data_IF_852977067476
#
_entry.id   IF_852977067476
#
_cell.length_a   1.000
_cell.length_b   1.000
_cell.length_c   1.000
_cell.angle_alpha   90.00
_cell.angle_beta   90.00
_cell.angle_gamma   90.00
#
_symmetry.space_group_name_H-M   'P 1'
#
loop_
_entity.id
_entity.type
_entity.pdbx_description
1 polymer ?
#
# COMPACT_ATOMS: atom_id res chain seq x y z
N UNK A 1 -3.21 0.94 28.86
CA UNK A 1 -2.90 2.32 28.61
C UNK A 1 -1.31 2.61 28.30
N UNK A 2 -1.24 2.74 26.98
CA UNK A 2 0.44 2.67 26.95
C UNK A 2 0.65 4.15 26.77
N UNK A 3 2.09 4.33 27.41
CA UNK A 3 2.33 5.87 27.61
C UNK A 3 2.22 6.59 26.21
N UNK A 4 2.56 5.96 25.01
CA UNK A 4 2.05 6.94 23.68
C UNK A 4 0.55 7.00 23.73
N UNK A 5 -0.18 6.65 24.22
CA UNK A 5 -1.68 7.09 23.97
C UNK A 5 -2.13 7.89 25.09
N UNK A 6 -1.16 8.15 26.10
CA UNK A 6 -1.67 9.42 26.54
C UNK A 6 -0.90 10.67 25.95
N UNK A 7 0.30 10.55 25.43
CA UNK A 7 1.10 11.65 25.00
C UNK A 7 0.35 11.91 24.01
N UNK A 8 -0.60 10.92 23.20
CA UNK A 8 -1.13 11.17 22.01
C UNK A 8 -2.44 12.11 22.50
N UNK A 9 -2.60 11.75 22.98
CA UNK A 9 -3.79 12.48 23.68
C UNK A 9 -3.23 14.29 23.90
N UNK A 10 -2.10 14.60 24.34
CA UNK A 10 -1.64 15.79 25.03
C UNK A 10 -1.28 16.39 23.99
N UNK A 11 -1.36 15.78 23.04
CA UNK A 11 -0.58 16.53 21.70
C UNK A 11 -1.66 16.78 20.76
N UNK A 12 -2.72 16.29 20.66
CA UNK A 12 -4.11 16.28 19.81
C UNK A 12 -4.57 15.62 19.10
N UNK A 13 -3.04 14.43 19.12
CA UNK A 13 -3.49 13.39 18.14
C UNK A 13 -4.94 12.26 18.39
N UNK A 14 -6.06 12.15 17.40
CA UNK A 14 -6.86 11.71 17.60
C UNK A 14 -6.43 10.38 16.95
N UNK A 15 -6.72 9.02 17.61
CA UNK A 15 -6.62 7.62 16.93
C UNK A 15 -8.11 7.34 16.23
N UNK A 16 -7.96 7.12 15.19
CA UNK A 16 -9.38 6.65 13.97
C UNK A 16 -8.92 4.92 14.15
N UNK A 17 -9.30 4.40 15.16
CA UNK A 17 -9.03 3.55 14.09
C UNK A 17 -10.80 2.53 14.26
N UNK A 18 -10.48 2.24 13.29
CA UNK A 18 -11.60 1.54 11.90
C UNK A 18 -11.36 0.30 12.13
N UNK A 19 -12.32 -0.22 12.99
CA UNK A 19 -12.14 -1.85 12.73
C UNK A 19 -12.89 -2.53 11.40
N UNK A 20 -12.13 -3.33 10.33
CA UNK A 20 -13.34 -3.06 9.39
C UNK A 20 -14.05 -4.14 9.19
N UNK A 21 -14.41 -4.75 10.51
CA UNK A 21 -15.50 -6.03 10.87
C UNK A 21 -14.99 -6.94 11.87
N UNK A 22 -14.69 -6.41 12.69
CA UNK A 22 -14.53 -7.42 14.04
C UNK A 22 -15.85 -7.40 14.74
N UNK A 23 -16.05 -8.00 14.94
CA UNK A 23 -17.46 -8.77 15.79
C UNK A 23 -18.63 -7.85 14.89
N UNK A 24 -19.83 -8.70 14.75
CA UNK A 24 -21.06 -8.49 14.83
C UNK A 24 -21.70 -8.00 14.18
N UNK A 25 -21.25 -7.18 12.81
CA UNK A 25 -22.20 -7.01 11.57
C UNK A 25 -22.85 -8.24 11.05
N UNK A 26 -24.30 -7.99 11.14
CA UNK A 26 -25.32 -9.10 10.69
C UNK A 26 -25.03 -9.79 9.30
N UNK A 27 -24.77 -10.83 9.24
CA UNK A 27 -25.13 -11.72 8.40
C UNK A 27 -26.70 -11.16 7.23
N UNK A 28 -26.20 -11.85 6.26
CA UNK A 28 -27.25 -11.37 4.93
C UNK A 28 -28.47 -12.32 5.28
N UNK A 29 -29.52 -12.04 5.70
CA UNK A 29 -30.75 -13.44 5.66
C UNK A 29 -30.30 -14.45 4.68
N UNK A 30 -30.40 -14.41 3.58
CA UNK A 30 -30.20 -15.01 2.43
C UNK A 30 -29.14 -14.60 1.91
N UNK A 31 -28.65 -15.68 1.16
CA UNK A 31 -27.16 -15.63 0.09
C UNK A 31 -27.63 -14.85 -1.10
N UNK A 32 -26.68 -13.73 -0.86
CA UNK A 32 -27.26 -12.51 -2.25
C UNK A 32 -25.90 -12.84 -2.93
N UNK A 33 -26.17 -12.92 -4.56
CA UNK A 33 -24.75 -13.03 -5.38
C UNK A 33 -24.60 -11.86 -5.34
N UNK A 34 -22.96 -11.99 -5.33
CA UNK A 34 -22.11 -10.56 -6.02
C UNK A 34 -20.72 -11.16 -6.51
N UNK A 35 -20.64 -10.41 -7.48
CA UNK A 35 -19.17 -10.48 -8.17
C UNK A 35 -18.15 -9.44 -7.77
N UNK A 36 -16.97 -9.82 -7.82
CA UNK A 36 -15.82 -8.83 -7.18
C UNK A 36 -14.68 -8.96 -8.24
N UNK A 37 -14.68 -7.79 -9.35
CA UNK A 37 -13.64 -7.91 -10.53
C UNK A 37 -12.59 -7.47 -9.54
N UNK A 38 -11.17 -8.13 -9.78
CA UNK A 38 -9.75 -8.53 -9.78
C UNK A 38 -9.25 -9.40 -8.23
N UNK A 39 -8.57 -9.74 -8.21
CA UNK A 39 -8.28 -10.65 -6.84
C UNK A 39 -6.88 -10.00 -6.51
N UNK A 40 -6.64 -8.77 -6.55
CA UNK A 40 -5.79 -8.00 -5.75
C UNK A 40 -6.58 -7.66 -3.98
N UNK A 41 -5.60 -7.18 -3.43
CA UNK A 41 -5.15 -6.74 -1.92
C UNK A 41 -7.33 -6.00 -1.84
N UNK A 42 -7.88 -5.33 -2.35
CA UNK A 42 -8.69 -4.57 -2.57
C UNK A 42 -10.11 -5.52 -2.49
N UNK A 43 -9.88 -6.70 -3.78
CA UNK A 43 -11.11 -7.49 -3.73
C UNK A 43 -10.76 -8.85 -3.12
N UNK A 44 -9.33 -9.39 -2.65
CA UNK A 44 -9.78 -9.97 -1.52
C UNK A 44 -10.26 -9.96 -0.38
N UNK A 45 -9.29 -8.32 0.03
CA UNK A 45 -10.35 -7.63 1.21
C UNK A 45 -11.91 -7.69 1.30
N UNK A 46 -12.19 -7.43 0.61
CA UNK A 46 -13.42 -7.31 0.07
C UNK A 46 -14.85 -8.60 0.02
N UNK A 47 -14.10 -9.48 -0.79
CA UNK A 47 -14.40 -11.20 -0.75
C UNK A 47 -14.30 -11.87 0.41
N UNK A 48 -13.26 -11.71 1.32
CA UNK A 48 -13.22 -12.15 3.01
C UNK A 48 -14.59 -11.77 3.52
N UNK A 49 -14.54 -9.83 3.75
CA UNK A 49 -15.56 -9.50 4.30
C UNK A 49 -17.27 -10.06 4.11
N UNK A 50 -17.36 -9.87 2.70
CA UNK A 50 -18.43 -10.22 2.35
C UNK A 50 -19.06 -11.83 2.73
N UNK A 51 -17.55 -12.77 2.52
CA UNK A 51 -18.21 -13.94 2.48
C UNK A 51 -18.32 -14.22 4.20
N UNK A 52 -17.66 -13.43 4.95
CA UNK A 52 -17.82 -13.81 6.30
C UNK A 52 -19.32 -13.28 6.86
N UNK A 53 -19.99 -12.51 6.01
CA UNK A 53 -21.57 -11.79 6.22
C UNK A 53 -22.48 -12.87 5.53
N UNK A 54 -22.08 -13.53 4.68
CA UNK A 54 -22.80 -14.91 4.09
C UNK A 54 -23.20 -14.37 3.18
N UNK A 55 -22.89 -13.54 2.11
CA UNK A 55 -22.99 -13.31 0.71
C UNK A 55 -22.14 -14.05 -0.01
N UNK A 56 -23.54 -14.53 -1.37
CA UNK A 56 -22.72 -15.51 -2.07
C UNK A 56 -21.34 -14.98 -3.08
N UNK A 57 -20.29 -14.84 -2.11
CA UNK A 57 -19.39 -13.65 -3.50
C UNK A 57 -18.42 -14.81 -4.57
N UNK A 58 -18.04 -14.36 -5.62
CA UNK A 58 -17.28 -15.09 -6.65
C UNK A 58 -16.22 -13.87 -7.34
N UNK A 59 -14.98 -14.33 -6.92
CA UNK A 59 -14.15 -13.35 -7.13
C UNK A 59 -13.35 -13.30 -8.71
N UNK A 60 -13.37 -13.12 -9.20
CA UNK A 60 -12.76 -13.19 -10.87
C UNK A 60 -11.72 -12.14 -10.64
N UNK A 61 -10.54 -12.80 -11.39
CA UNK A 61 -9.13 -12.36 -11.67
C UNK A 61 -8.55 -12.89 -12.96
N UNK A 62 -8.42 -12.15 -13.70
CA UNK A 62 -7.37 -12.08 -14.86
C UNK A 62 -6.31 -12.86 -15.01
N UNK A 63 -5.31 -12.79 -14.33
CA UNK A 63 -4.02 -13.60 -13.74
C UNK A 63 -4.50 -15.01 -13.48
N UNK A 64 -3.68 -15.32 -13.55
CA UNK A 64 -3.68 -17.16 -13.38
C UNK A 64 -3.50 -16.86 -11.82
N UNK A 65 -2.90 -15.91 -11.21
CA UNK A 65 -2.65 -15.91 -9.73
C UNK A 65 -3.40 -14.84 -9.43
N UNK A 66 -3.86 -14.32 -7.93
CA UNK A 66 -3.98 -13.47 -6.82
C UNK A 66 -3.09 -12.94 -6.58
N UNK A 67 -3.23 -11.54 -6.19
CA UNK A 67 -2.56 -10.61 -5.37
C UNK A 67 -2.14 -9.53 -6.12
N UNK A 68 -2.46 -9.29 -7.69
CA UNK A 68 -2.43 -8.11 -7.94
C UNK A 68 -1.12 -7.62 -7.97
N UNK A 69 -0.77 -6.15 -7.53
CA UNK A 69 0.57 -5.78 -8.03
C UNK A 69 0.99 -6.34 -6.33
N UNK A 70 0.35 -7.08 -4.84
CA UNK A 70 1.10 -8.05 -3.96
C UNK A 70 1.08 -9.40 -4.80
N UNK A 71 1.78 -9.48 -6.35
CA UNK A 71 1.39 -10.91 -6.62
C UNK A 71 3.10 -11.60 -5.99
N UNK A 72 3.21 -12.85 -6.03
CA UNK A 72 3.99 -13.95 -5.60
C UNK A 72 3.65 -14.88 -6.29
N UNK A 73 4.21 -15.78 -6.57
CA UNK A 73 3.87 -16.98 -7.37
C UNK A 73 5.73 -17.87 -7.12
N UNK A 74 5.87 -19.18 -6.89
CA UNK A 74 6.82 -20.11 -6.50
C UNK A 74 7.35 -20.28 -8.22
N UNK A 75 8.70 -20.52 -8.37
CA UNK A 75 9.61 -20.25 -9.27
C UNK A 75 10.87 -20.16 -8.77
N UNK A 76 11.54 -21.74 -9.37
CA UNK A 76 13.10 -21.79 -9.09
C UNK A 76 14.30 -21.56 -10.09
N UNK A 77 14.47 -20.40 -9.15
CA UNK A 77 15.47 -19.35 -10.37
C UNK A 77 16.92 -20.19 -10.22
N UNK A 78 17.20 -20.18 -10.92
CA UNK A 78 19.25 -21.04 -11.48
C UNK A 78 19.96 -20.99 -9.95
N UNK A 79 19.73 -19.83 -9.23
CA UNK A 79 20.48 -19.54 -7.77
C UNK A 79 19.99 -20.71 -6.71
N UNK A 80 18.89 -21.54 -6.81
CA UNK A 80 18.03 -22.17 -6.08
C UNK A 80 17.07 -21.40 -5.28
N UNK A 81 16.70 -20.38 -5.45
CA UNK A 81 16.12 -19.44 -5.01
C UNK A 81 13.80 -19.97 -5.64
N UNK A 82 13.39 -20.19 -4.94
CA UNK A 82 12.17 -20.27 -5.07
C UNK A 82 10.89 -19.71 -5.04
N UNK A 83 11.22 -18.67 -4.77
CA UNK A 83 10.15 -17.63 -4.60
C UNK A 83 10.32 -16.36 -6.22
N UNK A 84 9.22 -16.06 -6.02
CA UNK A 84 8.82 -14.77 -7.37
C UNK A 84 7.83 -13.84 -6.91
N UNK A 85 8.31 -12.02 -7.02
CA UNK A 85 7.73 -11.39 -6.37
C UNK A 85 7.71 -10.35 -7.35
N UNK A 86 6.36 -9.50 -7.41
CA UNK A 86 6.74 -7.90 -8.30
C UNK A 86 7.39 -7.12 -7.71
N UNK A 87 7.78 -7.04 -6.48
CA UNK A 87 9.09 -6.33 -5.89
C UNK A 87 8.70 -6.37 -4.24
N UNK A 88 9.85 -6.25 -3.76
CA UNK A 88 9.60 -6.14 -2.20
C UNK A 88 8.55 -5.58 -1.37
N UNK A 89 8.09 -5.56 -0.54
CA UNK A 89 6.78 -5.22 -0.07
C UNK A 89 6.91 -5.38 1.55
N UNK A 90 6.86 -3.65 2.19
CA UNK A 90 6.90 -3.71 3.92
C UNK A 90 5.46 -3.89 4.13
N UNK A 91 5.31 -4.73 5.24
CA UNK A 91 4.21 -4.79 6.05
C UNK A 91 4.64 -3.85 7.52
N UNK A 92 4.20 -2.81 7.05
CA UNK A 92 4.44 -2.00 8.29
C UNK A 92 3.48 -2.38 9.27
N UNK A 93 3.81 -2.40 10.67
CA UNK A 93 3.43 -3.11 11.84
C UNK A 93 1.43 -1.87 11.96
N UNK A 94 2.02 -0.57 11.63
CA UNK A 94 0.25 -0.01 11.60
C UNK A 94 -0.42 -0.02 10.21
N UNK A 95 -0.16 -0.73 9.18
CA UNK A 95 -1.14 -1.73 8.64
C UNK A 95 -2.27 -2.26 9.08
N UNK A 96 -3.10 -1.94 10.24
CA UNK A 96 -4.03 -2.74 10.87
C UNK A 96 -5.07 -3.02 10.45
N UNK A 97 -5.33 -2.63 9.09
CA UNK A 97 -6.80 -3.07 8.62
C UNK A 97 -6.18 -4.69 8.12
N UNK A 98 -4.99 -3.90 7.37
CA UNK A 98 -4.44 -5.12 6.20
C UNK A 98 -4.08 -6.35 6.83
N UNK A 99 -3.49 -5.93 7.85
CA UNK A 99 -3.13 -6.69 9.23
C UNK A 99 -4.22 -8.03 9.72
N UNK A 100 -5.29 -6.93 9.77
CA UNK A 100 -6.61 -7.74 9.96
C UNK A 100 -7.24 -8.56 9.35
N UNK A 101 -7.10 -8.37 8.19
CA UNK A 101 -7.31 -9.10 6.94
C UNK A 101 -6.75 -10.31 6.78
N UNK A 102 -5.16 -9.98 7.24
CA UNK A 102 -3.80 -11.14 7.00
C UNK A 102 -4.39 -12.10 8.26
N UNK A 103 -5.14 -11.65 9.56
CA UNK A 103 -5.43 -12.96 10.55
C UNK A 103 -6.14 -13.79 10.40
N UNK A 104 -6.77 -13.63 8.96
CA UNK A 104 -8.21 -14.44 8.67
C UNK A 104 -7.42 -16.08 7.68
N UNK A 105 -6.27 -15.52 7.45
CA UNK A 105 -5.06 -16.33 6.47
C UNK A 105 -4.26 -17.02 7.82
N UNK A 106 -4.12 -16.68 9.11
CA UNK A 106 -3.19 -16.97 9.93
C UNK A 106 -3.38 -16.10 10.91
N UNK A 107 -4.30 -16.41 11.83
CA UNK A 107 -4.14 -15.79 13.57
C UNK A 107 -3.05 -15.22 14.05
N UNK A 108 -1.86 -15.93 14.25
CA UNK A 108 -0.72 -15.20 14.71
C UNK A 108 -0.02 -14.41 13.62
N UNK A 109 0.15 -14.34 12.73
CA UNK A 109 0.73 -13.84 11.59
C UNK A 109 2.08 -14.42 11.68
N UNK A 110 2.27 -15.76 11.92
CA UNK A 110 3.53 -16.43 12.36
C UNK A 110 4.52 -16.28 10.81
N UNK A 111 3.84 -15.97 9.62
CA UNK A 111 4.19 -15.69 8.54
C UNK A 111 5.42 -14.82 8.40
N UNK A 112 5.22 -13.86 9.12
CA UNK A 112 5.99 -12.31 8.89
C UNK A 112 6.71 -12.30 9.95
N UNK A 113 7.86 -12.41 9.72
CA UNK A 113 8.93 -12.03 10.17
C UNK A 113 9.49 -10.28 10.51
N UNK A 114 10.03 -9.83 11.61
CA UNK A 114 10.59 -8.64 11.80
C UNK A 114 11.55 -8.66 11.03
N UNK A 115 12.00 -7.46 10.07
CA UNK A 115 12.99 -6.56 9.69
C UNK A 115 13.27 -5.86 10.64
N UNK A 116 14.89 -6.46 11.27
CA UNK A 116 15.87 -5.52 12.46
C UNK A 116 16.34 -4.46 11.85
N UNK A 117 16.32 -4.17 10.89
CA UNK A 117 17.23 -2.66 9.83
C UNK A 117 16.36 -2.20 8.67
N UNK A 118 16.75 -0.44 8.58
CA UNK A 118 16.02 -0.30 8.01
C UNK A 118 17.33 0.84 7.00
N UNK A 119 18.39 0.54 6.51
CA UNK A 119 19.11 1.76 6.36
C UNK A 119 19.10 2.28 4.84
N UNK A 120 19.12 3.45 4.98
CA UNK A 120 19.05 4.16 3.88
C UNK A 120 21.08 4.53 3.24
N UNK A 121 21.02 4.11 2.26
CA UNK A 121 22.48 3.81 1.62
C UNK A 121 22.58 5.23 0.05
N UNK A 122 23.73 5.76 0.70
CA UNK A 122 23.81 6.99 -0.13
C UNK A 122 25.40 6.62 -1.10
N UNK A 123 25.62 7.30 -2.21
CA UNK A 123 27.13 6.69 -2.69
C UNK A 123 27.54 8.23 -1.92
N UNK A 124 26.59 9.15 -1.80
CA UNK A 124 27.22 10.48 -1.29
C UNK A 124 27.36 10.95 0.28
N UNK A 125 26.12 10.11 0.83
CA UNK A 125 26.12 10.56 2.18
C UNK A 125 26.49 9.63 3.43
N UNK A 126 26.78 9.48 4.51
CA UNK A 126 26.46 8.81 5.43
C UNK A 126 25.34 7.89 5.84
N UNK A 127 25.69 6.67 5.92
CA UNK A 127 24.70 5.73 5.91
C UNK A 127 23.47 6.08 7.44
N UNK A 128 22.38 6.45 6.82
CA UNK A 128 21.25 6.55 7.69
C UNK A 128 20.41 5.26 8.08
N UNK A 129 19.97 4.85 9.83
CA UNK A 129 19.50 4.09 10.09
C UNK A 129 18.35 4.07 10.64
N UNK A 130 17.03 3.84 9.92
CA UNK A 130 15.76 3.95 10.48
C UNK A 130 15.28 3.12 12.05
N UNK A 131 15.98 1.87 11.18
CA UNK A 131 15.05 0.97 12.36
C UNK A 131 15.89 0.72 13.75
N UNK A 132 16.59 1.51 13.90
CA UNK A 132 17.13 1.33 15.59
C UNK A 132 16.58 2.89 16.15
N UNK A 133 15.66 3.24 15.53
CA UNK A 133 14.44 4.60 16.61
C UNK A 133 13.26 3.89 16.76
N UNK A 134 13.39 4.58 17.97
CA UNK A 134 12.22 3.89 18.91
C UNK A 134 10.68 3.90 17.86
N UNK A 135 9.99 3.42 18.03
CA UNK A 135 8.80 3.63 17.19
C UNK A 135 7.93 4.61 17.64
N UNK A 136 7.75 5.03 18.74
CA UNK A 136 6.51 6.19 19.47
C UNK A 136 6.78 7.04 19.19
N UNK A 137 6.07 8.32 18.61
CA UNK A 137 6.50 9.96 18.89
C UNK A 137 6.49 10.02 20.36
N UNK A 138 7.01 11.50 20.57
CA UNK A 138 8.03 12.28 20.28
C UNK A 138 9.51 11.50 20.19
N UNK A 139 9.80 9.96 20.79
CA UNK A 139 10.87 9.73 21.24
C UNK A 139 11.76 9.40 19.62
N UNK A 140 11.10 8.81 18.65
CA UNK A 140 11.39 8.61 17.25
C UNK A 140 12.15 10.20 16.80
N UNK A 141 11.57 11.09 16.47
CA UNK A 141 11.83 12.27 16.11
C UNK A 141 13.42 12.92 17.52
N UNK A 142 13.31 12.41 17.98
CA UNK A 142 13.75 13.09 19.20
C UNK A 142 15.72 12.53 19.03
N UNK A 143 15.47 11.22 18.97
CA UNK A 143 16.27 10.57 18.56
C UNK A 143 16.68 10.11 17.41
N UNK A 144 16.29 10.65 16.39
CA UNK A 144 16.41 11.18 14.83
C UNK A 144 17.33 12.35 14.57
N UNK A 145 16.94 13.22 15.51
CA UNK A 145 17.54 14.80 16.38
C UNK A 145 18.53 14.60 16.25
N UNK A 146 19.24 13.48 17.32
CA UNK A 146 20.21 13.43 18.34
C UNK A 146 21.37 12.33 17.38
N UNK A 147 21.33 11.24 16.45
CA UNK A 147 21.63 10.64 16.46
C UNK A 147 21.42 10.20 14.75
N UNK A 148 21.13 11.01 13.96
CA UNK A 148 21.00 11.24 12.35
C UNK A 148 22.25 11.96 11.91
N UNK A 149 23.20 10.98 11.15
CA UNK A 149 24.59 12.08 10.53
C UNK A 149 24.02 13.05 9.46
N UNK A 150 22.25 12.87 9.26
CA UNK A 150 22.12 13.24 8.13
C UNK A 150 21.46 14.49 8.34
N UNK A 151 21.30 14.90 10.16
CA UNK A 151 20.43 16.30 10.75
C UNK A 151 21.01 16.41 11.53
N UNK A 152 21.97 17.53 11.81
CA UNK A 152 22.80 18.40 12.82
C UNK A 152 21.45 19.11 13.88
N UNK A 153 22.14 19.49 14.73
CA UNK A 153 20.91 20.22 15.81
C UNK A 153 21.49 21.88 15.32
N UNK A 154 22.41 22.12 14.95
CA UNK A 154 23.20 23.46 14.09
C UNK A 154 22.64 23.30 12.47
N UNK A 155 22.04 22.36 12.05
CA UNK A 155 20.97 22.63 10.77
C UNK A 155 19.54 23.41 11.15
N UNK A 156 19.22 22.88 12.55
CA UNK A 156 18.02 23.47 12.67
C UNK A 156 17.63 25.05 13.27
N UNK A 157 19.21 25.58 13.12
CA UNK A 157 19.04 27.32 13.00
C UNK A 157 18.93 27.27 11.51
N UNK A 158 19.14 26.93 11.00
CA UNK A 158 18.86 27.37 9.28
C UNK A 158 17.29 27.37 9.13
N UNK A 159 16.74 26.25 9.92
CA UNK A 159 15.56 25.65 9.14
C UNK A 159 14.10 26.37 9.07
N UNK A 160 13.63 27.05 8.43
CA UNK A 160 11.99 27.56 8.27
C UNK A 160 10.90 27.20 8.80
N UNK A 161 10.94 27.45 10.20
CA UNK A 161 10.33 26.90 11.38
C UNK A 161 8.76 27.09 11.03
N UNK A 162 7.99 28.05 10.53
CA UNK A 162 7.04 28.13 9.65
C UNK A 162 6.43 26.77 8.59
N UNK A 163 7.64 26.93 7.72
CA UNK A 163 7.61 26.17 6.88
C UNK A 163 7.70 24.68 6.77
N UNK A 164 7.89 23.98 8.20
CA UNK A 164 7.66 23.05 9.30
C UNK A 164 6.93 22.46 9.81
N UNK A 165 6.18 23.88 10.26
CA UNK A 165 4.80 23.40 11.45
C UNK A 165 4.07 22.60 10.43
N UNK A 166 3.54 22.45 9.09
CA UNK A 166 2.52 21.40 8.40
C UNK A 166 3.36 20.14 8.15
N UNK A 167 4.36 19.95 8.66
CA UNK A 167 4.77 18.53 8.91
C UNK A 167 4.36 17.96 10.20
N UNK A 168 4.53 18.51 10.54
CA UNK A 168 3.89 18.33 12.43
C UNK A 168 2.31 18.53 12.71
N UNK A 169 1.52 18.50 11.69
CA UNK A 169 -0.40 18.86 11.84
C UNK A 169 -0.65 18.47 10.86
N UNK A 170 -0.83 17.11 10.26
CA UNK A 170 -2.12 16.48 9.13
C UNK A 170 -3.48 16.55 9.60
N UNK A 171 -4.06 16.93 8.60
CA UNK A 171 -5.55 16.49 8.46
C UNK A 171 -6.01 15.95 7.52
N UNK A 172 -7.11 15.33 7.53
CA UNK A 172 -6.86 14.55 5.56
C UNK A 172 -7.73 15.40 5.05
N UNK A 173 -8.70 16.55 5.31
CA UNK A 173 -8.96 17.35 4.02
C UNK A 173 -8.39 18.67 4.03
N UNK A 174 -8.07 18.95 5.11
CA UNK A 174 -7.10 20.34 5.22
C UNK A 174 -5.64 20.51 4.75
N UNK A 175 -5.11 19.33 4.62
CA UNK A 175 -3.93 19.73 4.17
C UNK A 175 -3.68 19.21 3.10
N UNK A 176 -5.04 17.99 1.99
CA UNK A 176 -5.13 18.65 0.59
C UNK A 176 -5.26 19.76 0.31
N UNK A 177 -6.64 20.16 0.80
CA UNK A 177 -7.17 21.69 0.40
C UNK A 177 -5.89 22.98 0.52
N UNK A 178 -5.19 22.95 0.99
CA UNK A 178 -3.68 23.75 1.20
C UNK A 178 -2.70 23.36 0.91
N UNK A 179 -2.31 22.01 0.30
CA UNK A 179 -0.49 21.81 -0.20
C UNK A 179 -1.17 20.86 -1.04
N UNK A 180 -2.18 20.15 -1.68
CA UNK A 180 -1.87 19.25 -3.14
C UNK A 180 -2.07 20.09 -4.22
N UNK A 181 -1.84 21.19 -4.32
CA UNK A 181 -1.00 22.02 -5.53
C UNK A 181 -0.12 22.67 -5.38
N UNK A 182 0.81 22.40 -4.32
CA UNK A 182 2.24 22.60 -4.06
C UNK A 182 2.97 21.49 -4.39
N UNK A 183 4.21 21.12 -4.95
CA UNK A 183 4.72 20.20 -4.93
C UNK A 183 5.72 19.95 -3.72
N UNK A 184 6.38 18.42 -3.40
CA UNK A 184 7.00 18.30 -2.76
C UNK A 184 8.02 18.62 -2.63
N UNK A 185 8.49 19.24 -3.60
CA UNK A 185 10.06 19.82 -3.95
C UNK A 185 10.28 21.13 -3.35
N UNK A 186 9.07 21.92 -3.57
CA UNK A 186 9.09 23.43 -3.56
C UNK A 186 8.70 23.07 -1.64
N UNK A 187 8.00 22.21 -1.02
CA UNK A 187 7.80 21.92 0.55
C UNK A 187 9.30 21.63 0.81
N UNK A 188 10.10 20.81 0.38
CA UNK A 188 10.81 20.42 1.08
C UNK A 188 12.33 21.84 0.74
N UNK A 189 12.46 22.43 -0.15
CA UNK A 189 13.03 24.02 -0.34
C UNK A 189 12.78 24.48 0.31
N UNK A 190 11.42 25.10 0.63
CA UNK A 190 11.07 26.24 1.73
C UNK A 190 11.51 25.84 3.44
N UNK A 191 11.67 24.20 3.36
CA UNK A 191 12.72 24.01 4.38
C UNK A 191 13.22 24.01 5.35
N UNK A 192 14.47 24.95 4.29
CA UNK A 192 16.27 25.46 4.09
C UNK A 192 16.84 24.20 4.80
N UNK A 193 16.98 23.09 4.50
CA UNK A 193 17.53 21.80 5.31
C UNK A 193 18.52 21.32 4.24
N UNK A 194 19.35 21.25 5.07
CA UNK A 194 21.09 20.89 3.71
C UNK A 194 20.38 19.64 3.26
N UNK A 195 21.03 19.34 1.95
CA UNK A 195 20.92 18.44 0.85
C UNK A 195 21.22 16.94 1.30
N UNK A 196 21.96 16.69 2.48
CA UNK A 196 21.93 15.81 3.61
C UNK A 196 20.79 15.25 3.87
N UNK A 197 20.55 16.17 4.85
CA UNK A 197 18.89 15.79 5.19
C UNK A 197 18.00 15.63 4.79
N UNK A 198 17.59 16.56 3.26
CA UNK A 198 16.68 16.51 2.28
C UNK A 198 16.78 15.03 1.77
N UNK A 199 17.82 14.63 1.27
CA UNK A 199 18.29 13.89 0.51
C UNK A 199 17.62 12.32 1.29
N UNK A 200 17.79 11.88 2.42
CA UNK A 200 18.29 10.72 3.31
C UNK A 200 16.77 11.16 4.57
N UNK A 201 16.48 11.59 4.49
CA UNK A 201 15.22 11.96 5.27
C UNK A 201 13.99 12.31 4.89
N UNK A 202 13.71 12.48 3.82
CA UNK A 202 12.70 13.00 2.87
C UNK A 202 12.58 12.35 1.28
N UNK A 203 13.55 12.77 0.70
CA UNK A 203 13.56 12.07 -0.65
C UNK A 203 13.12 10.44 -0.89
N UNK A 204 13.75 9.55 0.38
CA UNK A 204 13.44 8.35 0.47
C UNK A 204 11.95 7.86 0.38
N UNK A 205 10.80 8.71 1.00
CA UNK A 205 9.90 8.46 0.91
C UNK A 205 9.30 8.57 -0.62
N UNK A 206 9.39 9.93 -1.14
CA UNK A 206 8.91 9.88 -2.53
C UNK A 206 9.65 8.56 -3.69
N UNK A 207 11.04 8.55 -3.34
CA UNK A 207 11.81 7.80 -4.54
C UNK A 207 11.02 6.04 -3.50
N UNK A 208 10.62 6.16 -2.52
CA UNK A 208 9.80 4.37 -2.15
C UNK A 208 8.68 4.35 -3.05
N UNK A 209 8.17 5.44 -3.29
CA UNK A 209 6.61 5.03 -3.80
C UNK A 209 7.19 5.59 -5.86
N UNK A 210 7.99 5.46 -6.00
CA UNK A 210 8.68 5.92 -7.49
C UNK A 210 8.33 7.14 -7.82
N UNK A 211 8.25 7.43 -7.45
CA UNK A 211 8.07 9.20 -7.77
C UNK A 211 9.26 10.16 -7.59
N UNK A 212 8.64 10.98 -7.95
CA UNK A 212 9.99 12.71 -7.94
C UNK A 212 9.58 13.57 -7.11
N UNK A 213 10.08 14.48 -6.28
CA UNK A 213 9.54 15.39 -5.34
C UNK A 213 8.47 16.82 -6.27
N UNK A 214 9.33 16.90 -7.53
CA UNK A 214 8.82 17.82 -8.10
C UNK A 214 7.43 17.16 -8.69
N UNK A 215 7.39 16.10 -8.69
CA UNK A 215 5.82 15.15 -9.37
C UNK A 215 5.02 15.19 -8.44
N UNK A 216 5.09 14.70 -7.23
CA UNK A 216 4.80 14.50 -5.93
C UNK A 216 3.67 15.82 -5.07
N UNK A 217 2.56 15.67 -4.96
CA UNK A 217 2.07 16.73 -3.87
C UNK A 217 2.69 17.10 -2.43
N UNK A 218 2.53 17.95 -1.94
CA UNK A 218 3.39 18.10 -0.57
C UNK A 218 2.10 17.83 0.17
N UNK A 219 1.14 17.58 -0.15
CA UNK A 219 0.20 17.01 0.88
C UNK A 219 0.48 15.59 0.99
N UNK A 220 0.89 14.71 0.27
CA UNK A 220 1.00 13.44 0.35
C UNK A 220 1.77 13.27 1.00
N UNK A 221 3.52 14.16 0.39
CA UNK A 221 4.54 14.14 1.42
C UNK A 221 4.40 14.49 2.77
N UNK A 222 3.49 15.28 3.69
CA UNK A 222 3.18 15.51 4.63
C UNK A 222 2.28 14.18 4.98
N UNK A 223 1.71 13.65 4.60
CA UNK A 223 0.69 12.85 4.77
C UNK A 223 1.68 11.84 4.89
N UNK A 224 2.81 11.11 4.29
CA UNK A 224 3.61 10.25 4.40
C UNK A 224 4.41 10.37 5.75
N UNK A 225 5.05 11.28 6.18
CA UNK A 225 5.82 11.43 7.24
C UNK A 225 4.43 11.47 8.32
N UNK A 226 3.61 11.86 8.56
CA UNK A 226 2.58 11.44 9.58
C UNK A 226 2.69 9.82 10.03
N UNK A 227 2.35 9.59 8.55
CA UNK A 227 1.82 7.80 8.51
C UNK A 227 3.15 7.11 9.28
N UNK A 228 4.06 7.70 8.89
CA UNK A 228 5.24 6.71 8.89
C UNK A 228 5.97 7.23 10.40
N UNK A 229 5.86 8.07 10.89
CA UNK A 229 6.79 8.97 12.11
C UNK A 229 5.96 9.34 13.03
N UNK A 230 4.50 9.99 12.79
CA UNK A 230 3.95 10.66 14.08
C UNK A 230 2.57 10.15 14.42
N UNK A 231 1.83 9.48 13.23
CA UNK A 231 0.63 9.16 13.37
C UNK A 231 0.55 7.72 13.90
N UNK A 232 0.92 7.26 14.58
CA UNK A 232 1.05 5.70 14.92
C UNK A 232 2.27 5.71 16.18
N UNK A 233 2.04 4.61 17.12
CA UNK A 233 3.14 4.13 17.84
C UNK A 233 4.16 2.71 17.51
N UNK A 234 3.86 2.30 16.29
CA UNK A 234 4.65 1.59 15.54
C UNK A 234 6.07 1.99 14.95
N UNK A 235 5.82 3.20 14.27
CA UNK A 235 6.60 4.03 13.45
C UNK A 235 7.23 3.56 12.38
N UNK A 236 8.58 3.13 11.85
CA UNK A 236 8.96 2.67 10.73
C UNK A 236 9.29 1.03 10.80
N UNK A 237 8.41 0.25 12.00
CA UNK A 237 8.98 -0.99 12.16
C UNK A 237 7.87 -1.67 10.85
N UNK A 238 8.50 -2.86 10.62
CA UNK A 238 8.17 -3.41 10.02
C UNK A 238 8.00 -5.15 9.62
N UNK A 239 7.33 -5.51 8.92
CA UNK A 239 7.92 -7.63 8.47
C UNK A 239 7.91 -8.15 7.18
N UNK A 240 8.29 -8.94 6.96
CA UNK A 240 8.17 -9.28 5.99
C UNK A 240 7.51 -10.82 5.84
N UNK A 241 7.13 -11.45 4.55
CA UNK A 241 6.83 -12.68 4.56
C UNK A 241 8.19 -13.63 3.86
N UNK A 242 8.35 -14.81 5.05
CA UNK A 242 9.52 -16.07 4.87
C UNK A 242 8.77 -16.44 4.03
N UNK A 243 7.96 -16.74 3.33
CA UNK A 243 7.33 -17.43 2.30
C UNK A 243 6.77 -16.36 0.89
N UNK A 244 7.03 -17.00 -0.21
CA UNK A 244 6.35 -16.28 -1.34
C UNK A 244 4.93 -15.72 -0.94
N UNK A 245 4.16 -14.61 -1.78
CA UNK A 245 2.82 -14.04 -1.41
C UNK A 245 1.78 -14.76 -1.69
N UNK A 246 1.96 -16.21 -2.47
CA UNK A 246 0.94 -16.97 -3.15
C UNK A 246 0.78 -17.85 -2.57
N UNK A 247 1.93 -18.57 -1.07
CA UNK A 247 1.40 -19.63 -0.36
C UNK A 247 1.67 -18.79 0.71
N UNK A 248 1.97 -17.66 1.30
CA UNK A 248 2.11 -17.45 2.33
C UNK A 248 0.40 -16.39 2.78
N UNK A 249 -0.19 -15.71 1.50
CA UNK A 249 -1.40 -15.16 1.53
C UNK A 249 -2.51 -15.39 1.09
N UNK A 250 -2.24 -15.52 -0.44
CA UNK A 250 -3.34 -15.43 -1.35
C UNK A 250 -4.19 -16.77 -0.91
N UNK A 251 -3.42 -17.94 -1.23
CA UNK A 251 -4.14 -19.61 -1.00
C UNK A 251 -4.97 -19.63 -0.05
N UNK A 252 -4.18 -19.01 1.75
CA UNK A 252 -4.74 -19.20 2.42
C UNK A 252 -6.17 -18.05 2.85
N UNK A 253 -6.07 -16.88 2.01
CA UNK A 253 -7.00 -16.13 2.00
C UNK A 253 -8.46 -17.02 0.91
N UNK A 254 -7.94 -17.41 -0.06
CA UNK A 254 -8.77 -17.65 -1.06
C UNK A 254 -9.44 -18.77 -0.49
N UNK A 255 -8.99 -19.96 0.52
CA UNK A 255 -9.11 -20.95 1.40
C UNK A 255 -10.55 -20.84 2.40
N UNK A 256 -10.21 -19.37 2.68
CA UNK A 256 -10.74 -18.96 3.52
C UNK A 256 -12.31 -18.25 3.05
N UNK A 257 -12.31 -18.02 1.99
CA UNK A 257 -13.81 -17.03 1.10
C UNK A 257 -13.97 -18.19 0.79
N UNK A 258 -13.58 -19.81 0.23
CA UNK A 258 -14.34 -20.56 -0.32
C UNK A 258 -15.12 -21.25 1.06
N UNK A 259 -14.47 -21.51 2.45
CA UNK A 259 -14.65 -21.57 3.60
C UNK A 259 -16.39 -21.21 4.25
N UNK A 260 -16.32 -20.09 3.72
CA UNK A 260 -17.36 -19.38 3.91
C UNK A 260 -18.60 -19.30 2.58
N UNK A 261 -18.21 -20.30 1.42
CA UNK A 261 -19.37 -19.94 0.62
C UNK A 261 -19.20 -19.37 -0.82
N UNK A 262 -17.86 -18.58 -0.51
CA UNK A 262 -17.64 -17.99 -1.79
C UNK A 262 -16.89 -18.90 -2.98
N UNK A 263 -16.61 -18.35 -4.03
CA UNK A 263 -15.56 -18.93 -5.42
C UNK A 263 -14.78 -17.93 -5.01
N UNK A 264 -13.23 -18.43 -5.91
CA UNK A 264 -12.04 -17.97 -6.79
C UNK A 264 -11.58 -18.42 -7.90
N UNK A 265 -11.93 -17.22 -8.98
CA UNK A 265 -11.71 -17.84 -10.38
C UNK A 265 -10.77 -16.89 -10.58
N UNK A 266 -9.58 -17.76 -11.07
CA UNK A 266 -8.36 -17.47 -11.47
C UNK A 266 -8.28 -16.81 -13.08
N UNK A 267 -7.37 -16.29 -14.01
CA UNK A 267 -7.26 -16.54 -15.80
C UNK A 267 -8.94 -16.53 -16.09
N UNK A 268 -9.50 -15.54 -15.95
CA UNK A 268 -11.19 -15.19 -15.93
C UNK A 268 -11.21 -13.46 -15.83
N UNK A 269 -10.81 -12.72 -16.95
CA UNK A 269 -10.84 -11.78 -17.22
C UNK A 269 -12.44 -10.94 -17.35
N UNK A 270 -12.87 -10.01 -16.95
CA UNK A 270 -14.34 -9.46 -17.32
C UNK A 270 -14.33 -8.36 -18.50
N UNK A 271 -14.88 -8.71 -19.02
CA UNK A 271 -14.69 -8.09 -20.50
C UNK A 271 -15.99 -6.77 -20.44
N UNK A 272 -16.93 -7.52 -19.92
CA UNK A 272 -18.29 -5.99 -20.10
C UNK A 272 -18.98 -6.37 -18.80
N UNK A 273 -19.83 -5.33 -18.33
CA UNK A 273 -21.24 -5.29 -17.25
C UNK A 273 -22.08 -4.33 -17.51
N UNK A 274 -23.35 -5.82 -17.98
CA UNK A 274 -24.39 -5.29 -18.67
C UNK A 274 -25.93 -5.16 -17.78
N UNK A 275 -26.40 -4.17 -17.38
CA UNK A 275 -27.30 -3.87 -16.30
C UNK A 275 -28.81 -5.06 -16.65
N UNK A 276 -29.28 -5.55 -15.94
CA UNK A 276 -29.71 -6.44 -15.65
C UNK A 276 -31.31 -6.15 -14.95
N UNK A 277 -32.45 -6.88 -14.64
CA UNK A 277 -33.33 -7.07 -14.43
C UNK A 277 -33.22 -7.36 -12.80
N UNK A 278 -32.73 -6.58 -11.94
CA UNK A 278 -32.17 -7.13 -10.46
C UNK A 278 -31.23 -6.92 -10.06
N UNK A 279 -30.15 -6.52 -11.36
CA UNK A 279 -28.50 -6.97 -10.97
C UNK A 279 -27.96 -6.32 -12.22
N UNK A 280 -27.21 -7.16 -12.38
CA UNK A 280 -25.83 -6.80 -13.19
C UNK A 280 -25.22 -8.24 -14.00
N UNK A 281 -25.12 -8.28 -15.37
CA UNK A 281 -24.44 -9.41 -15.43
C UNK A 281 -23.24 -9.31 -15.93
N UNK A 282 -22.25 -10.24 -15.61
CA UNK A 282 -21.04 -9.77 -15.62
C UNK A 282 -20.24 -10.58 -16.56
N UNK A 283 -19.98 -10.27 -17.76
CA UNK A 283 -19.56 -10.81 -18.79
C UNK A 283 -18.59 -11.21 -18.75
N UNK A 284 -17.48 -12.56 -19.69
CA UNK A 284 -16.26 -13.16 -19.60
C UNK A 284 -16.05 -13.78 -21.12
N UNK A 285 -15.29 -13.82 -21.44
CA UNK A 285 -14.73 -14.98 -22.37
C UNK A 285 -15.47 -16.31 -22.29
N UNK A 286 -15.17 -16.94 -21.73
CA UNK A 286 -16.10 -18.04 -20.72
C UNK A 286 -17.55 -18.68 -20.70
N UNK A 287 -18.09 -17.10 -20.41
CA UNK A 287 -19.73 -16.81 -20.56
C UNK A 287 -19.86 -15.98 -19.36
N UNK A 288 -20.61 -15.81 -18.46
CA UNK A 288 -21.24 -14.98 -18.17
C UNK A 288 -21.60 -15.22 -16.47
N UNK A 289 -21.53 -14.00 -15.35
CA UNK A 289 -21.97 -14.57 -14.09
C UNK A 289 -22.79 -13.36 -13.62
N UNK A 290 -24.16 -13.93 -13.03
CA UNK A 290 -25.33 -13.31 -12.90
C UNK A 290 -24.92 -12.69 -11.31
N UNK A 291 -25.35 -11.57 -10.82
CA UNK A 291 -24.58 -10.71 -9.20
C UNK A 291 -25.81 -9.84 -9.06
N UNK A 292 -26.31 -9.67 -7.95
CA UNK A 292 -27.47 -8.50 -7.53
C UNK A 292 -26.17 -7.13 -7.47
N UNK A 293 -24.80 -7.47 -7.00
CA UNK A 293 -24.19 -6.64 -6.24
C UNK A 293 -22.29 -6.94 -7.41
N UNK A 294 -21.66 -5.51 -7.69
CA UNK A 294 -20.52 -5.84 -8.29
C UNK A 294 -19.88 -4.70 -7.40
N UNK A 295 -18.65 -5.27 -7.00
CA UNK A 295 -17.37 -4.79 -6.54
C UNK A 295 -16.33 -4.52 -7.94
N UNK A 296 -16.09 -3.37 -8.28
CA UNK A 296 -14.92 -3.59 -9.03
C UNK A 296 -13.50 -2.83 -8.13
N UNK A 297 -12.70 -3.78 -7.92
CA UNK A 297 -11.62 -3.94 -7.35
C UNK A 297 -10.30 -4.17 -8.37
N UNK A 298 -10.34 -2.54 -9.07
CA UNK A 298 -9.19 -2.84 -10.11
C UNK A 298 -8.27 -1.72 -10.44
N UNK A 299 -6.77 -1.96 -11.17
CA UNK A 299 -6.45 -0.54 -11.08
C UNK A 299 -6.50 0.81 -12.03
N UNK A 300 -6.91 2.10 -11.73
CA UNK A 300 -7.32 2.69 -12.61
C UNK A 300 -7.38 2.65 -14.05
N UNK A 301 -6.06 2.29 -14.99
CA UNK A 301 -6.28 1.77 -16.21
C UNK A 301 -7.41 0.63 -16.57
N UNK A 302 -7.48 -0.80 -16.25
CA UNK A 302 -8.26 -1.40 -16.32
C UNK A 302 -9.67 -0.85 -15.93
N UNK A 303 -9.74 -0.10 -14.88
CA UNK A 303 -11.24 0.15 -14.37
C UNK A 303 -11.82 0.81 -15.46
N UNK A 304 -11.38 1.81 -16.12
CA UNK A 304 -11.63 2.86 -17.18
C UNK A 304 -11.90 2.11 -18.46
N UNK A 305 -11.03 0.91 -18.80
CA UNK A 305 -11.21 0.34 -20.20
C UNK A 305 -12.45 -0.58 -19.72
N UNK A 306 -12.89 -0.96 -18.63
CA UNK A 306 -13.99 -1.89 -18.33
C UNK A 306 -15.26 -0.57 -17.99
N UNK A 307 -15.46 0.58 -18.14
CA UNK A 307 -16.27 0.83 -18.10
C UNK A 307 -16.68 1.79 -19.49
N UNK A 308 -15.36 1.55 -20.19
CA UNK A 308 -15.40 2.14 -21.46
C UNK A 308 -16.37 1.13 -22.31
N UNK A 309 -15.77 0.11 -21.85
CA UNK A 309 -16.45 -1.45 -23.12
C UNK A 309 -17.78 -1.68 -22.08
N UNK A 310 -18.59 -0.73 -20.98
CA UNK A 310 -19.78 -1.20 -20.41
C UNK A 310 -20.93 0.16 -20.82
N UNK A 311 -21.19 0.07 -21.38
CA UNK A 311 -22.20 1.30 -21.80
C UNK A 311 -23.24 1.71 -20.62
N UNK A 312 -24.03 0.41 -20.27
CA UNK A 312 -24.82 0.37 -19.52
C UNK A 312 -24.08 1.01 -17.85
N UNK A 313 -23.75 1.33 -17.45
CA UNK A 313 -22.76 1.64 -15.97
C UNK A 313 -22.90 3.11 -16.56
N UNK A 314 -23.32 3.90 -17.24
CA UNK A 314 -23.53 5.35 -17.67
C UNK A 314 -24.75 5.53 -17.08
N UNK A 315 -26.25 4.88 -17.28
CA UNK A 315 -26.95 5.10 -16.01
C UNK A 315 -27.07 4.70 -14.72
N UNK A 316 -26.27 3.47 -14.62
CA UNK A 316 -26.26 2.77 -13.38
C UNK A 316 -25.27 3.35 -12.34
N UNK A 317 -24.06 4.03 -12.48
CA UNK A 317 -23.17 4.97 -11.87
C UNK A 317 -23.03 5.42 -12.67
N UNK A 318 -23.46 6.91 -12.45
CA UNK A 318 -22.78 8.47 -13.42
C UNK A 318 -22.08 9.11 -13.08
N UNK A 319 -21.93 8.89 -11.43
CA UNK A 319 -21.01 9.33 -11.10
C UNK A 319 -19.39 8.73 -11.23
N UNK A 320 -19.15 7.11 -11.29
CA UNK A 320 -18.15 6.43 -11.11
C UNK A 320 -17.66 7.18 -12.47
N UNK A 321 -18.52 7.04 -13.72
CA UNK A 321 -18.27 7.10 -15.28
C UNK A 321 -17.40 8.59 -15.43
N UNK A 322 -18.14 9.75 -14.81
CA UNK A 322 -18.01 11.18 -14.81
C UNK A 322 -16.23 11.06 -14.13
N UNK A 323 -15.72 10.59 -13.11
CA UNK A 323 -14.87 10.42 -12.63
C UNK A 323 -13.38 9.56 -13.35
N UNK A 324 -13.93 8.72 -14.45
CA UNK A 324 -12.98 7.36 -14.50
C UNK A 324 -12.19 8.35 -15.90
N UNK A 325 -12.28 9.08 -16.21
CA UNK A 325 -11.25 10.26 -17.51
C UNK A 325 -10.10 11.08 -16.67
N UNK A 326 -10.76 11.02 -15.36
CA UNK A 326 -9.59 11.50 -14.35
C UNK A 326 -8.62 10.62 -13.79
N UNK A 327 -8.94 9.41 -13.62
CA UNK A 327 -7.87 7.99 -13.68
C UNK A 327 -7.41 7.64 -14.80
N UNK A 328 -7.87 7.99 -15.51
CA UNK A 328 -7.07 7.43 -16.75
C UNK A 328 -6.22 8.18 -17.53
N UNK A 329 -5.87 9.57 -16.67
CA UNK A 329 -4.84 9.96 -17.27
C UNK A 329 -3.48 9.53 -16.48
N UNK A 330 -2.34 8.51 -17.14
CA UNK A 330 -1.07 8.37 -16.59
C UNK A 330 -0.56 9.95 -16.00
N UNK A 331 -0.67 9.36 -14.74
CA UNK A 331 0.88 10.11 -14.47
C UNK A 331 1.74 10.06 -15.28
N UNK A 332 2.07 11.68 -15.75
CA UNK A 332 3.26 11.82 -16.76
C UNK A 332 3.98 10.45 -16.76
N UNK A 333 3.85 9.76 -17.74
CA UNK A 333 4.81 8.46 -17.60
C UNK A 333 6.60 9.10 -17.44
N UNK A 334 7.12 8.68 -16.16
CA UNK A 334 8.71 9.11 -16.12
C UNK A 334 9.48 8.13 -17.52
N UNK A 335 9.44 8.64 -18.32
CA UNK A 335 10.39 8.24 -18.91
C UNK A 335 11.68 8.02 -18.37
N UNK A 336 11.79 7.17 -17.77
CA UNK A 336 13.68 6.86 -17.12
C UNK A 336 14.08 6.81 -18.56
N UNK A 337 14.47 7.97 -19.24
CA UNK A 337 15.24 8.28 -20.18
C UNK A 337 16.81 7.34 -19.36
N UNK A 338 17.16 6.07 -19.70
CA UNK A 338 18.69 5.51 -19.55
C UNK A 338 19.26 6.45 -20.48
N UNK A 339 20.03 7.69 -19.47
CA UNK A 339 21.11 8.52 -20.42
C UNK A 339 22.20 6.96 -20.04
N UNK A 340 22.82 6.91 -21.59
CA UNK A 340 23.81 5.68 -22.06
C UNK A 340 24.84 5.88 -20.63
N UNK A 341 24.77 4.97 -19.93
CA UNK A 341 25.67 4.46 -19.07
C UNK A 341 25.00 2.78 -18.74
N UNK A 342 25.66 1.84 -19.10
CA UNK A 342 25.39 0.49 -18.50
C UNK A 342 25.75 0.18 -17.37
N UNK A 343 24.32 0.58 -16.61
CA UNK A 343 24.49 0.68 -15.05
C UNK A 343 23.76 -0.60 -14.87
N UNK A 344 24.21 -2.10 -14.91
CA UNK A 344 23.76 -2.76 -14.11
C UNK A 344 23.73 -2.32 -12.68
N UNK A 345 22.78 -2.18 -11.96
CA UNK A 345 22.17 -2.25 -10.84
C UNK A 345 22.14 -3.38 -10.48
N UNK A 346 23.52 -4.24 -9.85
CA UNK A 346 23.74 -5.50 -9.10
C UNK A 346 22.89 -5.05 -7.66
N UNK A 347 21.93 -5.37 -6.93
CA UNK A 347 22.16 -4.81 -5.38
C UNK A 347 22.25 -6.09 -4.75
N UNK A 348 23.80 -6.48 -4.60
CA UNK A 348 23.99 -7.19 -3.50
C UNK A 348 23.43 -7.08 -1.63
N UNK A 349 22.47 -6.67 -1.80
CA UNK A 349 22.27 -6.69 -0.08
C UNK A 349 21.85 -8.03 0.51
N UNK A 350 22.88 -8.50 1.00
CA UNK A 350 22.80 -9.67 2.07
C UNK A 350 22.38 -9.04 2.88
N UNK A 351 21.02 -9.57 3.47
CA UNK A 351 20.38 -9.39 4.71
C UNK A 351 21.25 -9.72 5.68
N UNK A 352 22.17 -9.06 6.65
CA UNK A 352 22.78 -10.03 7.31
C UNK A 352 22.13 -9.81 9.15
N UNK A 353 21.04 -11.10 8.90
CA UNK A 353 20.45 -11.23 9.79
C UNK A 353 19.38 -12.21 9.56
N UNK A 354 19.57 -13.24 9.45
CA UNK A 354 18.63 -14.50 9.68
C UNK A 354 17.26 -14.94 8.28
N UNK A 355 17.43 -14.19 7.40
CA UNK A 355 16.43 -14.63 6.21
C UNK A 355 17.25 -15.61 6.10
N UNK A 356 16.51 -16.93 5.80
CA UNK A 356 16.84 -17.95 4.74
C UNK A 356 17.02 -17.73 3.74
N UNK A 357 17.46 -17.32 2.37
CA UNK A 357 17.85 -17.08 1.32
C UNK A 357 18.08 -15.53 0.75
N UNK A 358 19.46 -15.00 0.32
CA UNK A 358 19.53 -14.23 -0.42
C UNK A 358 18.78 -13.58 -1.83
N UNK A 359 18.04 -12.67 -1.54
CA UNK A 359 17.12 -12.18 -2.57
C UNK A 359 18.25 -11.53 -3.47
N UNK A 360 18.68 -11.81 -4.88
CA UNK A 360 18.87 -10.98 -5.75
C UNK A 360 17.76 -10.89 -6.73
N UNK A 361 18.19 -9.07 -6.68
CA UNK A 361 16.99 -8.63 -7.92
C UNK A 361 17.88 -8.88 -9.18
N UNK A 362 17.20 -9.20 -10.30
CA UNK A 362 18.17 -9.16 -11.77
C UNK A 362 16.77 -8.70 -12.13
N UNK A 363 16.78 -7.44 -13.12
CA UNK A 363 16.57 -7.36 -14.41
C UNK A 363 16.96 -6.98 -15.46
#
# INVERSE_FOLDING_TARGET
MTLSHVVGRLIGVREHVVDPGGGGAPRVPHPVPAVVVGGGIAGMSAAVVLAERGVAVTVLEAAPTLGGRLGGWPELLPDGTQMNEHGFHAFFRQYYNWRSILRRADPTLGFLKPVPGYPILSARWPVEEFGRLPPAPPANLLTLLLRSPSLRLTDLRSMDRDAALPLLRYHPVRTYAQFDHTTADELLTSLRLPDRARAMLFEVFSHSFFNHEAEMSAAEMIAQFHFYLLGNPEGLAFDCPDEDYATAIWQPLARHVEKHGGRVVTGTAVTTLHRVAGGWRVATAGGGYDARHVVLALDPPALAALVTASPTLAGAAPELVARVPAFGRPARRTRWRATGATGTWTRTGRCSAGCPGSRTWTR
#
